data_IF_225948017280
#
_entry.id   IF_225948017280
#
_cell.length_a   1.000
_cell.length_b   1.000
_cell.length_c   1.000
_cell.angle_alpha   90.00
_cell.angle_beta   90.00
_cell.angle_gamma   90.00
#
_symmetry.space_group_name_H-M   'P 1'
#
loop_
_entity.id
_entity.type
_entity.pdbx_description
1 polymer ?
#
# COMPACT_ATOMS: atom_id res chain seq x y z
N UNK A 1 11.13 11.09 -3.87
CA UNK A 1 12.22 11.54 -2.92
C UNK A 1 12.52 10.25 -2.61
N UNK A 2 14.34 10.26 -2.61
CA UNK A 2 14.65 8.94 -1.77
C UNK A 2 15.50 9.06 -0.70
N UNK A 3 14.77 8.64 0.27
CA UNK A 3 15.34 8.67 1.84
C UNK A 3 16.64 8.35 2.11
N UNK A 4 16.96 7.30 1.38
CA UNK A 4 18.29 6.76 1.61
C UNK A 4 18.57 5.24 1.94
N UNK A 5 19.43 4.25 2.02
CA UNK A 5 19.98 2.98 2.95
C UNK A 5 19.28 3.47 4.11
N UNK A 6 18.65 2.29 4.39
CA UNK A 6 17.74 2.53 6.42
C UNK A 6 18.22 1.17 6.77
N UNK A 7 19.51 0.81 6.33
CA UNK A 7 19.98 -0.68 6.63
C UNK A 7 20.62 -0.48 8.16
N UNK A 8 21.35 0.81 8.62
CA UNK A 8 21.91 0.99 9.81
C UNK A 8 21.26 2.44 10.81
N UNK A 9 20.15 2.79 10.47
CA UNK A 9 18.79 3.35 10.95
C UNK A 9 18.15 3.08 11.60
N UNK A 10 18.01 3.94 13.36
CA UNK A 10 17.66 3.52 14.27
C UNK A 10 16.14 3.93 14.24
N UNK A 11 15.06 3.24 14.59
CA UNK A 11 13.95 3.60 15.03
C UNK A 11 12.63 3.20 13.55
N UNK A 12 13.16 2.71 12.92
CA UNK A 12 12.48 2.80 11.33
C UNK A 12 11.23 2.49 11.79
N UNK A 13 10.32 2.93 11.14
CA UNK A 13 8.32 2.59 11.47
C UNK A 13 7.90 2.06 9.85
N UNK A 14 6.75 1.76 10.13
CA UNK A 14 5.34 1.75 8.92
C UNK A 14 4.97 3.26 8.72
N UNK A 15 5.41 3.69 9.87
CA UNK A 15 4.87 5.46 9.86
C UNK A 15 5.99 6.24 10.40
N UNK A 16 6.31 7.32 9.86
CA UNK A 16 7.76 8.22 9.75
C UNK A 16 6.40 9.61 10.62
N UNK A 17 6.47 9.33 11.33
CA UNK A 17 5.78 10.88 12.36
C UNK A 17 5.77 11.49 12.25
N UNK A 18 7.51 12.02 11.80
CA UNK A 18 8.03 13.29 11.52
C UNK A 18 7.75 13.81 9.93
N UNK A 19 7.56 13.52 9.04
CA UNK A 19 7.38 13.48 8.10
C UNK A 19 5.84 13.53 7.52
N UNK A 20 4.81 12.73 8.28
CA UNK A 20 3.59 12.81 8.39
C UNK A 20 2.91 14.08 9.38
N UNK A 21 3.61 14.27 10.45
CA UNK A 21 3.38 15.52 11.00
C UNK A 21 3.11 16.98 10.02
N UNK A 22 4.84 16.81 9.51
CA UNK A 22 5.08 18.30 8.57
C UNK A 22 3.90 18.04 6.71
N UNK A 23 3.82 17.22 6.54
CA UNK A 23 2.96 17.25 5.99
C UNK A 23 1.49 17.53 6.31
N UNK A 24 0.78 17.36 7.36
CA UNK A 24 -0.47 17.75 7.85
C UNK A 24 -0.53 18.85 8.19
N UNK A 25 0.48 19.40 8.77
CA UNK A 25 0.86 20.99 9.26
C UNK A 25 0.58 21.52 7.75
N UNK A 26 1.43 20.95 6.63
CA UNK A 26 1.35 21.76 5.50
C UNK A 26 -0.06 22.20 5.04
N UNK A 27 -1.27 20.99 4.96
CA UNK A 27 -2.24 21.27 4.93
C UNK A 27 -3.14 21.92 6.04
N UNK A 28 -2.96 22.69 6.90
CA UNK A 28 -3.00 23.89 7.59
C UNK A 28 -3.87 23.00 8.85
N UNK A 29 -3.07 21.67 9.22
CA UNK A 29 -3.85 21.44 10.46
C UNK A 29 -3.12 21.87 12.09
N UNK A 30 -3.61 21.99 13.07
CA UNK A 30 -2.72 22.18 13.98
C UNK A 30 -2.51 21.22 14.75
N UNK A 31 -0.99 21.31 15.71
CA UNK A 31 -0.80 20.50 16.58
C UNK A 31 -1.34 19.24 17.28
N UNK A 32 -2.38 19.87 17.92
CA UNK A 32 -3.34 19.20 18.53
C UNK A 32 -4.21 18.35 17.72
N UNK A 33 -4.21 18.62 16.39
CA UNK A 33 -5.26 17.84 15.65
C UNK A 33 -4.40 16.67 15.35
N UNK A 34 -2.83 16.98 15.00
CA UNK A 34 -1.95 16.00 14.31
C UNK A 34 -1.49 15.08 15.29
N UNK A 35 -1.58 15.60 16.95
CA UNK A 35 -1.60 14.60 17.46
C UNK A 35 -2.33 13.19 17.89
N UNK A 36 -3.56 13.90 18.09
CA UNK A 36 -5.25 12.84 17.78
C UNK A 36 -5.07 12.35 16.82
N UNK A 37 -4.66 12.53 15.60
CA UNK A 37 -4.44 11.24 14.39
C UNK A 37 -3.93 10.82 14.18
N UNK A 38 -2.26 10.89 14.89
CA UNK A 38 -1.09 9.95 15.16
C UNK A 38 -1.81 8.54 16.25
N UNK A 39 -2.03 8.91 17.21
CA UNK A 39 -2.72 8.45 18.67
C UNK A 39 -4.05 7.72 18.28
N UNK A 40 -4.59 8.43 17.25
CA UNK A 40 -5.58 7.39 16.33
C UNK A 40 -5.17 5.97 15.54
N UNK A 41 -4.36 6.85 14.41
CA UNK A 41 -3.30 5.61 14.04
C UNK A 41 -2.49 4.58 14.47
N UNK A 42 -2.00 5.36 15.39
CA UNK A 42 -1.25 4.21 16.08
C UNK A 42 -2.18 3.15 16.99
N UNK A 43 -2.79 3.38 17.59
CA UNK A 43 -3.87 2.96 17.97
C UNK A 43 -4.76 1.86 17.12
N UNK A 44 -5.35 2.26 15.78
CA UNK A 44 -5.53 1.12 14.82
C UNK A 44 -4.88 0.22 14.03
N UNK A 45 -3.05 0.81 13.87
CA UNK A 45 -2.02 0.00 13.90
C UNK A 45 -1.86 -1.45 14.09
N UNK A 46 -2.02 -1.03 15.48
CA UNK A 46 -1.63 -2.03 16.63
C UNK A 46 -2.55 -3.42 16.39
N UNK A 47 -1.74 -4.79 16.59
CA UNK A 47 -1.69 -5.98 16.49
C UNK A 47 -1.08 -6.71 17.79
N UNK A 48 -2.33 -7.23 18.15
CA UNK A 48 -2.24 -7.67 19.92
C UNK A 48 -3.47 -8.00 20.45
N UNK A 49 -3.32 -9.18 21.12
CA UNK A 49 -5.04 -9.64 22.11
C UNK A 49 -5.42 -10.22 20.91
N UNK A 50 -6.97 -9.37 20.54
CA UNK A 50 -7.66 -10.41 19.34
C UNK A 50 -7.41 -10.30 18.43
N UNK A 51 -7.16 -8.68 18.24
CA UNK A 51 -6.61 -7.71 16.89
C UNK A 51 -5.52 -8.72 15.82
N UNK A 52 -5.84 -9.35 14.60
CA UNK A 52 -4.74 -9.62 14.44
C UNK A 52 -4.61 -8.76 12.76
N UNK A 53 -3.48 -9.17 12.19
CA UNK A 53 -3.02 -8.31 10.61
C UNK A 53 -3.38 -7.94 9.51
N UNK A 54 -4.93 -8.73 9.58
CA UNK A 54 -6.53 -8.38 8.91
C UNK A 54 -7.05 -7.33 9.47
N UNK A 55 -6.99 -7.28 10.58
CA UNK A 55 -7.78 -6.38 11.29
C UNK A 55 -7.42 -5.41 11.69
N UNK A 56 -5.98 -4.64 11.69
CA UNK A 56 -5.15 -3.59 11.97
C UNK A 56 -5.25 -2.95 10.83
N UNK A 57 -4.65 -4.13 9.48
CA UNK A 57 -4.58 -3.11 7.89
C UNK A 57 -6.14 -2.93 7.39
N UNK A 58 -6.92 -3.33 8.00
CA UNK A 58 -8.27 -3.09 7.48
C UNK A 58 -9.04 -1.53 8.36
N UNK A 59 -8.25 -1.44 9.35
CA UNK A 59 -8.80 -0.29 10.29
C UNK A 59 -7.59 0.76 9.62
N UNK A 60 -6.29 0.39 9.25
CA UNK A 60 -5.68 1.87 8.98
C UNK A 60 -6.13 2.22 7.13
N UNK A 61 -6.38 0.95 6.68
CA UNK A 61 -7.31 1.03 5.40
C UNK A 61 -8.26 2.14 5.68
N UNK A 62 -9.63 1.85 6.48
CA UNK A 62 -10.23 2.81 6.61
C UNK A 62 -9.92 4.17 7.09
N UNK A 63 -9.13 4.44 7.74
CA UNK A 63 -8.03 5.83 7.61
C UNK A 63 -7.88 6.07 6.65
N UNK A 64 -7.25 5.52 5.88
CA UNK A 64 -6.59 5.94 4.35
C UNK A 64 -7.65 6.67 3.70
N UNK A 65 -8.66 5.88 3.34
CA UNK A 65 -9.78 5.99 2.74
C UNK A 65 -10.89 6.78 2.46
N UNK A 66 -10.97 6.61 4.07
CA UNK A 66 -12.34 8.19 4.99
C UNK A 66 -11.81 9.16 5.68
N UNK A 67 -10.59 8.62 6.00
CA UNK A 67 -10.12 10.10 6.87
C UNK A 67 -10.08 9.32 8.30
N UNK A 68 -9.69 10.37 8.86
CA UNK A 68 -9.60 10.12 10.52
C UNK A 68 -10.59 11.25 10.79
N UNK A 69 -11.22 11.07 11.55
CA UNK A 69 -12.50 11.62 12.56
C UNK A 69 -12.03 12.16 13.72
N UNK A 70 -12.11 13.20 14.18
CA UNK A 70 -11.18 13.86 15.26
C UNK A 70 -11.95 14.92 15.39
N UNK A 71 -12.22 15.23 17.07
CA UNK A 71 -12.74 16.19 17.23
C UNK A 71 -11.60 17.48 18.13
N UNK A 72 -11.59 18.41 17.57
CA UNK A 72 -10.69 19.32 17.79
C UNK A 72 -10.74 19.93 19.97
N UNK A 73 -11.66 20.19 20.11
CA UNK A 73 -11.83 20.31 21.47
C UNK A 73 -13.50 19.84 21.86
N UNK A 74 -13.26 19.92 23.29
CA UNK A 74 -15.10 19.78 24.02
C UNK A 74 -15.58 19.93 23.43
N UNK A 75 -16.83 19.76 22.75
CA UNK A 75 -18.33 20.53 22.64
C UNK A 75 -18.20 21.05 20.81
N UNK A 76 -17.00 20.60 20.42
CA UNK A 76 -16.69 21.02 18.66
C UNK A 76 -17.41 20.11 18.01
N UNK A 77 -17.52 20.40 16.30
CA UNK A 77 -17.78 19.24 15.35
C UNK A 77 -16.81 18.24 15.23
N UNK A 78 -16.89 17.70 14.91
CA UNK A 78 -15.65 16.02 14.91
C UNK A 78 -15.27 16.71 13.11
N UNK A 79 -14.57 16.88 12.83
CA UNK A 79 -13.62 17.04 11.28
C UNK A 79 -13.16 15.55 10.51
N UNK A 80 -12.60 15.70 9.60
CA UNK A 80 -12.12 14.85 9.22
C UNK A 80 -10.94 15.23 8.43
N UNK A 81 -9.85 14.35 9.10
CA UNK A 81 -8.51 15.03 8.72
C UNK A 81 -8.41 13.69 7.40
N UNK A 82 -7.92 14.32 6.56
CA UNK A 82 -7.37 13.22 5.20
C UNK A 82 -6.12 12.91 5.47
N UNK A 83 -5.48 11.52 5.55
CA UNK A 83 -3.77 11.27 5.41
C UNK A 83 -3.44 11.21 4.14
N UNK A 84 -4.34 10.94 3.08
CA UNK A 84 -3.65 11.18 1.64
C UNK A 84 -4.12 11.98 1.33
N UNK A 85 -4.13 13.12 -0.27
CA UNK A 85 -4.88 13.75 -1.02
C UNK A 85 -4.73 12.74 -1.81
N UNK A 86 -6.25 12.26 -2.31
CA UNK A 86 -6.77 11.07 -3.17
C UNK A 86 -7.10 12.19 -4.65
N UNK A 87 -7.38 13.03 -4.42
CA UNK A 87 -7.88 13.87 -5.64
C UNK A 87 -6.86 14.45 -6.69
N UNK A 88 -5.66 14.74 -5.80
CA UNK A 88 -4.49 15.24 -6.05
C UNK A 88 -3.37 14.74 -5.81
N UNK A 89 -2.69 13.85 -6.36
CA UNK A 89 -1.39 12.51 -6.30
C UNK A 89 -0.46 13.78 -5.85
N UNK A 90 -0.35 14.61 -6.55
CA UNK A 90 1.02 15.35 -6.85
C UNK A 90 0.96 16.42 -5.16
N UNK A 91 -0.09 16.64 -4.85
CA UNK A 91 0.00 17.08 -3.53
C UNK A 91 0.70 16.29 -1.80
N UNK A 92 1.27 14.98 -2.38
CA UNK A 92 1.56 13.93 -1.52
C UNK A 92 2.67 13.65 -1.62
N UNK A 93 3.61 13.54 -0.14
CA UNK A 93 4.69 13.60 -0.48
C UNK A 93 5.45 11.67 -0.77
N UNK A 94 5.73 11.49 -1.72
CA UNK A 94 5.94 10.39 -2.12
C UNK A 94 7.56 10.24 -1.90
N UNK A 95 8.30 8.83 -1.13
CA UNK A 95 9.22 8.91 -0.96
C UNK A 95 9.28 7.23 -0.95
N UNK A 96 10.49 6.68 -1.14
CA UNK A 96 11.27 5.61 -0.98
C UNK A 96 12.48 5.45 -0.65
N UNK A 97 12.53 4.27 0.63
CA UNK A 97 13.83 3.79 1.45
C UNK A 97 14.02 2.43 0.97
N UNK A 98 15.39 2.33 0.81
CA UNK A 98 16.08 1.31 0.53
C UNK A 98 16.77 0.63 2.17
N UNK A 99 16.86 -0.96 2.16
CA UNK A 99 17.08 -1.93 3.24
C UNK A 99 16.62 -1.75 4.54
N UNK A 100 15.71 -1.55 4.33
CA UNK A 100 14.77 -0.77 5.57
C UNK A 100 14.77 -1.69 6.71
N UNK A 101 15.82 -1.53 7.93
CA UNK A 101 15.79 -2.72 8.56
C UNK A 101 14.85 -2.27 9.63
N UNK A 102 13.76 -3.17 10.30
CA UNK A 102 12.39 -3.70 11.17
C UNK A 102 12.65 -4.54 12.18
N UNK A 103 13.03 -3.99 13.34
CA UNK A 103 12.95 -4.53 14.96
C UNK A 103 12.09 -5.38 14.69
N UNK A 104 11.88 -7.16 14.65
CA UNK A 104 11.05 -8.18 15.00
C UNK A 104 11.32 -8.62 16.01
N UNK A 105 10.03 -9.19 16.37
CA UNK A 105 10.27 -10.41 17.59
C UNK A 105 9.45 -11.73 17.73
N UNK A 106 10.59 -12.95 17.38
CA UNK A 106 12.13 -12.13 18.05
C UNK A 106 13.13 -11.94 16.67
N UNK A 107 12.49 -12.08 15.16
CA UNK A 107 14.01 -11.54 14.33
C UNK A 107 13.29 -10.70 13.71
N UNK A 108 14.36 -9.57 13.72
CA UNK A 108 14.50 -8.59 12.65
C UNK A 108 14.66 -9.18 11.05
N UNK A 109 13.79 -8.25 10.50
CA UNK A 109 13.93 -8.46 8.85
C UNK A 109 13.75 -6.98 8.36
N UNK A 110 14.28 -7.26 6.73
CA UNK A 110 15.08 -5.95 5.87
C UNK A 110 14.10 -5.86 4.84
N UNK A 111 13.02 -5.27 4.34
CA UNK A 111 12.54 -5.26 3.01
C UNK A 111 13.28 -4.35 2.43
N UNK A 112 13.48 -4.94 0.82
CA UNK A 112 14.72 -4.18 0.06
C UNK A 112 14.14 -2.85 0.06
N UNK A 113 12.99 -2.75 -0.56
CA UNK A 113 12.15 -1.31 -0.73
C UNK A 113 10.77 -0.94 0.04
N UNK A 114 10.77 -0.13 0.78
CA UNK A 114 9.60 0.77 1.28
C UNK A 114 9.14 1.87 0.70
N UNK A 115 7.94 2.06 0.35
CA UNK A 115 7.38 3.27 -0.61
C UNK A 115 6.27 3.68 0.27
N UNK A 116 6.73 5.01 0.61
CA UNK A 116 6.08 5.85 1.99
C UNK A 116 5.36 6.93 1.17
N UNK A 117 3.74 7.39 1.40
CA UNK A 117 3.39 8.38 1.03
C UNK A 117 2.69 9.01 2.16
N UNK A 118 2.95 10.30 2.61
CA UNK A 118 3.23 10.89 3.30
C UNK A 118 3.86 10.32 4.94
N UNK A 119 4.73 10.19 4.62
CA UNK A 119 5.31 9.20 5.87
C UNK A 119 4.64 7.85 6.17
N UNK A 120 3.36 7.25 5.66
CA UNK A 120 2.59 6.35 6.13
C UNK A 120 3.38 5.11 4.77
N UNK A 121 4.28 3.55 5.16
CA UNK A 121 4.29 2.85 4.66
C UNK A 121 3.39 2.38 3.76
N UNK A 122 2.97 2.25 2.82
CA UNK A 122 1.73 1.61 2.11
C UNK A 122 2.44 1.17 1.10
N UNK A 123 3.56 0.30 0.41
CA UNK A 123 4.09 -0.51 -0.23
C UNK A 123 5.29 -1.19 0.15
N UNK A 124 5.65 -2.05 -0.18
CA UNK A 124 6.93 -3.45 0.08
C UNK A 124 7.30 -4.06 -1.36
N UNK A 125 8.86 -3.72 -1.59
CA UNK A 125 9.28 -4.35 -3.16
C UNK A 125 10.34 -5.54 -2.23
N UNK A 126 10.38 -6.87 -2.89
CA UNK A 126 11.39 -7.24 -2.58
C UNK A 126 11.60 -7.86 -3.85
N UNK A 127 13.33 -7.68 -4.27
CA UNK A 127 13.68 -7.87 -5.36
C UNK A 127 14.91 -9.24 -5.65
N UNK A 128 14.65 -9.35 -6.05
CA UNK A 128 15.81 -11.10 -6.23
C UNK A 128 16.74 -10.82 -7.74
N UNK A 129 17.93 -11.22 -7.34
CA UNK A 129 18.65 -11.89 -8.87
C UNK A 129 17.73 -12.90 -10.02
N UNK A 130 18.08 -11.88 -11.00
CA UNK A 130 17.89 -12.48 -12.27
C UNK A 130 17.77 -14.15 -12.69
N UNK A 131 18.90 -14.81 -11.61
CA UNK A 131 18.73 -16.04 -11.71
C UNK A 131 17.98 -17.11 -10.49
N UNK A 132 17.46 -16.24 -9.85
CA UNK A 132 16.57 -16.41 -8.60
C UNK A 132 15.37 -16.11 -8.97
N UNK A 133 13.89 -17.24 -9.03
CA UNK A 133 12.74 -16.86 -9.02
C UNK A 133 12.47 -15.57 -8.40
N UNK A 134 11.23 -14.87 -8.53
CA UNK A 134 10.43 -14.14 -8.04
C UNK A 134 9.23 -14.49 -7.06
N UNK A 135 9.57 -15.62 -6.85
CA UNK A 135 8.36 -16.48 -5.67
C UNK A 135 9.40 -16.94 -4.58
N UNK A 136 10.90 -16.56 -4.21
CA UNK A 136 11.28 -16.17 -3.41
C UNK A 136 11.13 -14.91 -2.68
N UNK A 137 11.16 -13.77 -3.44
CA UNK A 137 10.26 -12.51 -2.74
C UNK A 137 9.06 -12.56 -2.40
N UNK A 138 8.02 -13.48 -3.33
CA UNK A 138 6.94 -13.77 -2.57
C UNK A 138 6.55 -14.34 -1.04
N UNK A 139 7.67 -15.52 -1.70
CA UNK A 139 7.63 -16.12 -0.02
C UNK A 139 8.28 -15.36 1.38
N UNK A 140 9.64 -14.48 1.16
CA UNK A 140 10.06 -13.81 1.85
C UNK A 140 8.90 -12.60 2.05
N UNK A 141 8.37 -12.18 1.65
CA UNK A 141 7.15 -11.16 1.91
C UNK A 141 6.04 -11.76 2.62
N UNK A 142 6.01 -13.19 2.45
CA UNK A 142 4.89 -13.76 3.12
C UNK A 142 5.13 -13.90 5.01
N UNK A 143 6.63 -14.48 4.94
CA UNK A 143 7.52 -14.80 6.03
C UNK A 143 7.34 -13.89 6.95
N UNK A 144 7.79 -12.68 6.08
CA UNK A 144 8.10 -11.42 7.29
C UNK A 144 6.50 -11.14 7.63
N UNK A 145 5.51 -11.28 6.88
CA UNK A 145 4.27 -11.11 8.21
C UNK A 145 3.66 -11.81 9.10
N UNK A 146 4.42 -13.02 9.15
CA UNK A 146 4.34 -13.88 10.40
C UNK A 146 4.68 -12.89 11.63
N UNK A 147 3.78 -13.78 12.86
CA UNK A 147 4.28 -12.98 14.21
C UNK A 147 5.14 -13.30 14.83
N UNK A 148 6.74 -13.87 14.40
CA UNK A 148 8.10 -14.36 14.47
C UNK A 148 8.48 -13.08 14.19
N UNK A 149 8.02 -13.22 12.88
CA UNK A 149 8.97 -11.63 12.06
C UNK A 149 8.28 -10.00 12.71
N UNK A 150 8.40 -9.43 11.19
CA UNK A 150 7.89 -8.03 11.56
C UNK A 150 6.43 -8.19 10.73
N UNK A 151 5.61 -8.71 11.28
CA UNK A 151 3.81 -8.42 11.03
C UNK A 151 3.48 -6.96 11.61
N UNK A 152 3.80 -6.40 12.62
CA UNK A 152 3.36 -5.24 12.90
C UNK A 152 3.60 -4.23 12.02
N UNK A 153 4.74 -4.37 11.46
CA UNK A 153 5.00 -3.34 9.86
C UNK A 153 3.91 -3.41 8.53
N UNK A 154 3.60 -4.64 8.74
CA UNK A 154 2.37 -4.69 7.54
C UNK A 154 1.07 -4.23 7.83
N UNK A 155 0.96 -3.78 9.23
CA UNK A 155 -0.66 -2.96 9.56
C UNK A 155 -0.64 -2.09 8.33
N UNK A 156 0.06 -1.36 8.55
CA UNK A 156 0.12 -0.35 7.53
C UNK A 156 -0.08 -0.22 5.83
N UNK A 157 0.82 -1.64 5.44
CA UNK A 157 1.13 -2.23 3.88
C UNK A 157 -0.07 -2.49 3.16
N UNK A 158 -0.56 -1.63 1.89
CA UNK A 158 -1.06 -1.94 0.95
C UNK A 158 -0.68 -2.49 0.51
N UNK A 159 -0.14 -2.65 -0.75
CA UNK A 159 0.44 -3.51 -1.81
C UNK A 159 1.47 -4.00 -1.74
N UNK A 160 1.61 -5.17 -1.93
CA UNK A 160 3.13 -5.74 -1.65
C UNK A 160 3.64 -6.81 -3.24
N UNK A 161 4.88 -6.15 -2.92
CA UNK A 161 5.47 -6.85 -4.65
C UNK A 161 7.03 -7.14 -4.16
N UNK A 162 6.50 -8.52 -5.27
CA UNK A 162 7.94 -8.98 -5.49
C UNK A 162 8.35 -9.13 -6.77
N UNK A 163 10.06 -9.04 -7.67
CA UNK A 163 10.32 -9.63 -8.84
C UNK A 163 11.87 -9.28 -9.11
N UNK A 164 12.17 -9.79 -10.37
CA UNK A 164 13.23 -9.68 -10.81
C UNK A 164 13.30 -9.29 -12.23
N UNK A 165 14.69 -9.01 -12.88
CA UNK A 165 14.80 -8.16 -14.07
C UNK A 165 13.95 -9.35 -15.06
N UNK A 166 14.21 -10.57 -15.13
CA UNK A 166 13.88 -11.86 -15.54
C UNK A 166 12.51 -11.79 -16.03
N UNK A 167 11.46 -12.14 -14.82
CA UNK A 167 9.95 -12.22 -14.55
C UNK A 167 9.13 -11.15 -14.14
N UNK A 168 9.88 -10.15 -14.17
CA UNK A 168 9.57 -8.96 -14.02
C UNK A 168 8.36 -8.85 -12.00
N UNK A 169 7.73 -7.89 -12.52
CA UNK A 169 6.86 -7.71 -11.21
C UNK A 169 6.05 -8.44 -10.81
N UNK A 170 5.14 -9.03 -9.66
CA UNK A 170 4.30 -9.59 -8.80
C UNK A 170 3.84 -8.69 -7.81
N UNK A 171 2.54 -8.44 -7.89
CA UNK A 171 1.74 -7.90 -7.14
C UNK A 171 1.06 -8.93 -6.28
N UNK A 172 0.16 -8.55 -4.82
CA UNK A 172 -0.65 -8.80 -4.43
C UNK A 172 -0.63 -7.94 -2.72
N UNK A 173 -0.76 -8.12 -1.72
CA UNK A 173 -1.61 -7.60 -0.83
C UNK A 173 -1.29 -8.34 0.63
N UNK A 174 -1.60 -7.72 2.10
CA UNK A 174 -1.18 -8.99 2.84
C UNK A 174 -2.00 -10.12 2.91
N UNK A 175 -1.44 -11.41 3.15
CA UNK A 175 -1.90 -12.63 3.15
C UNK A 175 -2.45 -13.17 1.81
N UNK A 176 -2.13 -12.55 0.90
CA UNK A 176 -2.47 -13.03 -0.79
C UNK A 176 -1.15 -14.55 -0.51
N UNK A 177 -1.38 -15.57 -0.92
CA UNK A 177 -1.24 -17.01 -1.18
C UNK A 177 -0.15 -16.77 -2.19
N UNK A 178 0.81 -17.60 -2.31
CA UNK A 178 2.08 -17.23 -3.69
C UNK A 178 1.74 -17.61 -5.07
N UNK A 179 0.77 -18.16 -4.85
CA UNK A 179 -0.18 -18.81 -6.16
C UNK A 179 -0.92 -17.64 -6.50
N UNK A 180 -1.61 -16.96 -6.21
CA UNK A 180 -2.42 -15.84 -5.96
C UNK A 180 -1.81 -14.43 -6.73
N UNK A 181 -0.33 -14.11 -6.06
CA UNK A 181 0.57 -12.59 -6.89
C UNK A 181 0.20 -12.75 -8.15
N UNK A 182 -0.03 -11.81 -8.44
CA UNK A 182 -0.67 -11.55 -9.68
C UNK A 182 0.43 -10.67 -10.83
N UNK A 183 0.46 -10.79 -11.92
CA UNK A 183 1.89 -10.07 -12.76
C UNK A 183 1.05 -8.92 -13.80
N UNK A 184 1.39 -7.47 -13.44
CA UNK A 184 0.83 -7.15 -14.43
C UNK A 184 1.31 -6.69 -15.62
N UNK A 185 0.12 -6.81 -16.69
CA UNK A 185 0.18 -6.79 -18.30
C UNK A 185 -0.67 -5.87 -18.74
N UNK A 186 0.39 -5.12 -18.81
CA UNK A 186 0.54 -3.78 -19.93
C UNK A 186 1.48 -3.65 -20.42
N UNK A 187 0.80 -3.32 -22.15
CA UNK A 187 2.00 -2.86 -22.92
C UNK A 187 3.16 -1.55 -22.80
N UNK A 188 3.89 -1.49 -23.22
CA UNK A 188 4.66 -0.56 -22.67
C UNK A 188 6.27 -0.21 -23.52
N UNK A 189 6.60 0.74 -23.81
CA UNK A 189 8.24 1.14 -24.41
C UNK A 189 9.30 0.55 -23.58
N UNK A 190 9.52 0.07 -22.57
CA UNK A 190 10.44 -0.21 -21.89
C UNK A 190 10.78 -1.66 -22.08
N UNK A 191 11.87 -2.10 -22.32
CA UNK A 191 11.85 -3.44 -22.61
C UNK A 191 12.10 -4.10 -21.03
N UNK A 192 12.66 -3.50 -20.37
CA UNK A 192 12.79 -4.30 -19.22
C UNK A 192 11.77 -4.93 -18.19
N UNK A 193 11.06 -6.03 -18.18
CA UNK A 193 9.49 -6.50 -17.96
C UNK A 193 9.78 -5.34 -15.81
N UNK A 194 11.08 -5.77 -15.30
CA UNK A 194 10.93 -4.85 -13.82
C UNK A 194 10.50 -3.76 -13.64
N UNK A 195 11.58 -2.81 -14.58
CA UNK A 195 11.46 -1.39 -14.92
C UNK A 195 9.93 -1.14 -15.31
N UNK A 196 9.65 -1.61 -16.36
CA UNK A 196 8.21 -1.30 -16.82
C UNK A 196 7.24 -1.83 -15.89
N UNK A 197 6.98 -2.91 -14.91
CA UNK A 197 6.50 -3.04 -13.98
C UNK A 197 6.39 -2.17 -12.91
N UNK A 198 7.35 -1.60 -12.70
CA UNK A 198 7.57 -0.58 -11.43
C UNK A 198 7.09 0.70 -12.09
N UNK A 199 7.46 0.91 -13.06
CA UNK A 199 7.01 2.27 -14.03
C UNK A 199 5.78 2.38 -14.35
N UNK A 200 5.01 1.58 -14.15
CA UNK A 200 3.37 1.46 -14.50
C UNK A 200 2.66 1.16 -13.19
N UNK A 201 3.12 0.89 -12.24
CA UNK A 201 1.99 0.40 -10.83
C UNK A 201 2.78 1.15 -10.22
N UNK A 202 4.05 1.95 -9.71
CA UNK A 202 4.33 2.36 -9.00
C UNK A 202 4.57 4.15 -9.62
N UNK A 203 4.03 4.67 -10.52
CA UNK A 203 3.44 5.80 -10.97
C UNK A 203 2.12 6.61 -9.78
N UNK A 204 2.51 7.69 -9.62
CA UNK A 204 1.74 8.20 -8.44
C UNK A 204 0.30 8.17 -8.52
N UNK A 205 -0.22 8.23 -9.31
CA UNK A 205 -1.59 8.64 -9.48
C UNK A 205 -2.37 7.43 -9.45
N UNK A 206 -1.65 6.07 -10.36
CA UNK A 206 -1.46 4.85 -10.51
C UNK A 206 -1.63 3.63 -8.95
N UNK A 207 -0.58 4.24 -8.53
CA UNK A 207 -0.40 3.35 -6.94
C UNK A 207 -1.55 3.73 -5.79
N UNK A 208 -1.47 5.32 -5.53
CA UNK A 208 -2.96 5.59 -5.17
C UNK A 208 -4.14 5.31 -5.58
N UNK A 209 -4.44 5.33 -7.00
CA UNK A 209 -5.85 4.62 -7.24
C UNK A 209 -6.16 3.25 -6.82
N UNK A 210 -5.31 2.15 -7.42
CA UNK A 210 -5.22 0.54 -6.97
C UNK A 210 -5.29 0.30 -5.68
N UNK A 211 -4.38 1.33 -4.56
CA UNK A 211 -4.80 1.57 -3.04
C UNK A 211 -6.40 2.59 -2.90
N UNK A 212 -7.12 3.10 -3.47
CA UNK A 212 -8.41 3.70 -3.09
C UNK A 212 -9.55 2.80 -4.02
N UNK A 213 -9.06 2.71 -4.60
CA UNK A 213 -10.48 1.58 -5.75
C UNK A 213 -10.29 0.73 -5.41
N UNK A 214 -9.59 -0.34 -5.89
CA UNK A 214 -9.28 -1.71 -6.14
C UNK A 214 -8.25 -2.26 -5.31
N UNK A 215 -8.65 -2.10 -3.82
CA UNK A 215 -8.62 -2.85 -2.41
C UNK A 215 -9.86 -3.06 -1.77
N UNK A 216 -9.87 -4.48 -1.61
CA UNK A 216 -11.28 -4.99 -1.06
C UNK A 216 -11.34 -6.30 0.02
N UNK A 217 -12.02 -5.78 0.92
CA UNK A 217 -11.17 -6.42 2.11
C UNK A 217 -13.06 -7.48 2.37
N UNK A 218 -12.77 -8.76 1.97
CA UNK A 218 -13.78 -9.69 2.15
C UNK A 218 -13.81 -11.04 3.20
N UNK A 219 -14.75 -11.12 3.39
CA UNK A 219 -14.69 -12.43 4.76
C UNK A 219 -13.36 -12.90 5.31
N UNK A 220 -12.47 -11.79 5.69
CA UNK A 220 -10.93 -11.82 6.37
C UNK A 220 -10.14 -12.22 5.05
N UNK A 221 -10.37 -12.02 4.10
CA UNK A 221 -9.25 -11.96 2.78
C UNK A 221 -9.08 -10.19 2.17
N UNK A 222 -7.79 -9.89 1.99
CA UNK A 222 -8.38 -8.76 1.34
C UNK A 222 -7.46 -9.23 0.28
N UNK A 223 -7.89 -8.35 -0.94
CA UNK A 223 -7.86 -8.68 -2.41
C UNK A 223 -7.90 -7.51 -2.85
N UNK A 224 -6.53 -7.62 -4.21
CA UNK A 224 -6.55 -6.32 -5.12
C UNK A 224 -7.09 -6.79 -6.53
N UNK A 225 -6.92 -5.87 -7.77
CA UNK A 225 -7.46 -6.18 -9.01
C UNK A 225 -6.28 -6.81 -9.65
N UNK A 226 -6.83 -7.39 -11.03
CA UNK A 226 -5.93 -8.03 -12.25
C UNK A 226 -5.77 -6.69 -12.95
N UNK A 227 -5.22 -6.96 -13.60
CA UNK A 227 -4.83 -5.82 -15.14
C UNK A 227 -6.14 -5.19 -15.63
N UNK A 228 -6.65 -6.08 -16.16
CA UNK A 228 -8.06 -6.84 -16.82
C UNK A 228 -9.60 -5.66 -16.59
N UNK A 229 -9.06 -6.07 -14.69
CA UNK A 229 -10.12 -5.64 -14.24
C UNK A 229 -10.36 -4.06 -13.77
N UNK A 230 -8.87 -4.00 -13.55
CA UNK A 230 -8.24 -2.00 -13.53
C UNK A 230 -8.87 -1.69 -14.41
N UNK A 231 -8.54 -2.22 -15.80
CA UNK A 231 -8.67 -1.03 -16.81
C UNK A 231 -10.36 -1.41 -17.36
N UNK A 232 -11.39 -2.56 -17.13
CA UNK A 232 -12.33 -2.70 -17.60
C UNK A 232 -13.17 -1.86 -16.37
N UNK A 233 -13.18 -1.57 -15.55
CA UNK A 233 -13.62 -0.96 -14.30
C UNK A 233 -12.98 0.74 -15.35
N UNK A 234 -12.22 0.92 -15.11
CA UNK A 234 -11.39 2.80 -15.62
C UNK A 234 -12.64 2.96 -16.58
N UNK A 235 -12.81 2.02 -17.93
CA UNK A 235 -13.47 2.33 -19.40
C UNK A 235 -14.84 2.37 -18.70
N UNK A 236 -15.44 1.55 -18.11
CA UNK A 236 -17.34 1.35 -17.52
C UNK A 236 -17.11 2.59 -16.90
N UNK A 237 -16.13 2.83 -15.91
CA UNK A 237 -16.65 4.75 -15.41
C UNK A 237 -16.84 5.40 -16.33
N UNK A 238 -15.91 5.47 -17.35
CA UNK A 238 -16.01 6.74 -18.17
C UNK A 238 -17.01 6.41 -19.03
N UNK A 239 -17.21 5.91 -19.30
CA UNK A 239 -18.89 5.83 -20.35
C UNK A 239 -20.22 5.79 -19.12
N UNK A 240 -19.43 5.71 -18.01
CA UNK A 240 -21.00 6.25 -16.82
C UNK A 240 -21.24 7.18 -16.87
N UNK A 241 -19.58 8.07 -16.48
CA UNK A 241 -20.00 9.66 -16.41
C UNK A 241 -20.48 10.12 -18.24
N UNK A 242 -19.60 9.63 -18.90
CA UNK A 242 -20.30 10.22 -20.53
C UNK A 242 -21.67 10.03 -20.60
N UNK A 243 -23.01 8.96 -19.82
CA UNK A 243 -23.73 8.70 -19.83
C UNK A 243 -24.17 8.04 -21.31
N UNK A 244 -22.96 6.69 -21.39
CA UNK A 244 -23.22 6.22 -23.07
C UNK A 244 -23.30 5.06 -21.80
N UNK A 245 -23.82 3.91 -22.93
CA UNK A 245 -24.52 2.23 -23.20
C UNK A 245 -22.77 1.89 -23.68
N UNK A 246 -22.75 0.32 -22.92
CA UNK A 246 -21.31 -0.24 -22.95
C UNK A 246 -22.01 -1.73 -22.75
N UNK A 247 -20.77 -3.08 -23.49
CA UNK A 247 -21.04 -4.14 -22.87
C UNK A 247 -19.34 -4.41 -22.34
N UNK A 248 -18.70 -4.88 -21.06
CA UNK A 248 -17.98 -5.25 -20.73
C UNK A 248 -18.13 -6.74 -21.38
N UNK A 249 -16.68 -6.93 -22.08
CA UNK A 249 -16.67 -8.21 -22.68
C UNK A 249 -15.21 -9.12 -22.03
N UNK A 250 -15.33 -9.61 -21.46
CA UNK A 250 -13.78 -10.47 -20.47
C UNK A 250 -13.75 -11.80 -20.99
N UNK A 251 -12.60 -12.72 -21.23
CA UNK A 251 -12.80 -14.02 -21.34
C UNK A 251 -12.80 -14.96 -19.76
N UNK A 252 -13.62 -16.26 -20.58
CA UNK A 252 -13.26 -17.13 -19.32
C UNK A 252 -12.47 -17.03 -18.35
N UNK A 253 -12.61 -17.61 -17.32
CA UNK A 253 -11.32 -16.88 -16.30
C UNK A 253 -10.84 -15.59 -15.84
N UNK A 254 -11.03 -14.84 -16.07
CA UNK A 254 -10.47 -13.01 -16.15
C UNK A 254 -10.74 -12.83 -14.61
N UNK A 255 -11.92 -13.29 -13.89
CA UNK A 255 -12.15 -13.01 -12.56
C UNK A 255 -13.26 -11.90 -13.14
N UNK A 256 -13.66 -11.92 -13.54
CA UNK A 256 -15.24 -11.13 -13.71
C UNK A 256 -16.76 -11.68 -13.10
N UNK A 257 -16.40 -12.27 -12.08
CA UNK A 257 -17.65 -12.71 -11.38
C UNK A 257 -16.66 -12.70 -10.11
N UNK A 258 -17.25 -12.25 -8.88
CA UNK A 258 -16.92 -12.21 -7.59
C UNK A 258 -18.02 -13.05 -7.06
#
# INVERSE_FOLDING_TARGET
>A
EYLGDWQDREGNSNVEEEILSNWLASQGHNATIINKVLTKLDKDKAIGGATQLYDANRAVYDLLRYGVKVQPEAGEQKQTIWLVDWKNPENNHFAVAEEVTILGKPHTKRPDIVIYVNGIALGVIELKRSTVTASHGIRQNLDNQKKEFIQHFFSTIQLVFAGNDTEGLRHGVIGTPERFFLQWKEDGDIDNPLDRSITQMCEKSRFLELIHDFIVFDAGIKKTCRTNQYFGTLATRERAVNREGGIVWHTQGSGKSL
#
